data_IF_394361414360
#
_entry.id   IF_394361414360
#
_cell.length_a   1.000
_cell.length_b   1.000
_cell.length_c   1.000
_cell.angle_alpha   90.00
_cell.angle_beta   90.00
_cell.angle_gamma   90.00
#
_symmetry.space_group_name_H-M   'P 1'
#
loop_
_entity.id
_entity.type
_entity.pdbx_description
1 polymer ?
#
# COMPACT_ATOMS: atom_id res chain seq x y z
N UNK A 1 -33.41 26.17 14.13
CA UNK A 1 -32.94 26.88 12.93
C UNK A 1 -31.66 26.40 12.72
N UNK A 2 -30.83 25.96 13.43
CA UNK A 2 -29.19 26.02 13.65
C UNK A 2 -28.81 24.62 13.14
N UNK A 3 -29.63 23.49 13.89
CA UNK A 3 -29.89 22.13 13.42
C UNK A 3 -29.89 21.71 11.53
N UNK A 4 -31.00 22.50 10.89
CA UNK A 4 -31.27 22.44 9.65
C UNK A 4 -30.53 22.91 8.77
N UNK A 5 -29.99 24.59 8.97
CA UNK A 5 -29.26 25.17 8.34
C UNK A 5 -27.71 24.50 8.36
N UNK A 6 -27.33 23.94 9.42
CA UNK A 6 -26.10 22.60 9.40
C UNK A 6 -26.17 21.59 8.46
N UNK A 7 -27.12 21.09 8.49
CA UNK A 7 -27.64 20.03 7.38
C UNK A 7 -27.86 20.04 5.98
N UNK A 8 -28.17 21.41 6.11
CA UNK A 8 -28.63 21.77 4.22
C UNK A 8 -26.56 22.24 4.04
N UNK A 9 -26.06 23.02 4.78
CA UNK A 9 -24.72 23.20 4.23
C UNK A 9 -24.21 21.84 4.24
N UNK A 10 -24.31 20.78 4.96
CA UNK A 10 -23.66 19.19 5.31
C UNK A 10 -23.97 18.49 3.78
N UNK A 11 -25.13 18.71 3.19
CA UNK A 11 -25.81 18.43 2.32
C UNK A 11 -25.37 18.83 0.63
N UNK A 12 -24.93 19.88 0.44
CA UNK A 12 -24.02 20.68 -0.35
C UNK A 12 -22.80 20.46 -0.03
N UNK A 13 -22.01 20.54 0.55
CA UNK A 13 -20.44 19.96 0.58
C UNK A 13 -20.66 18.57 0.59
N UNK A 14 -21.09 17.34 0.70
CA UNK A 14 -21.05 16.44 0.44
C UNK A 14 -21.04 16.07 -1.16
N UNK A 15 -22.03 17.09 -1.88
CA UNK A 15 -21.78 16.99 -3.66
C UNK A 15 -20.42 16.71 -4.06
N UNK A 16 -20.13 15.33 -4.81
CA UNK A 16 -19.22 14.97 -5.09
C UNK A 16 -17.82 16.27 -6.22
N UNK A 17 -18.37 17.44 -6.46
CA UNK A 17 -17.50 18.12 -6.62
C UNK A 17 -16.68 19.24 -5.94
N UNK A 18 -17.51 19.96 -5.08
CA UNK A 18 -16.73 19.83 -3.50
C UNK A 18 -15.63 18.93 -3.33
N UNK A 19 -15.76 17.64 -2.80
CA UNK A 19 -15.05 16.38 -2.48
C UNK A 19 -13.56 16.38 -3.15
N UNK A 20 -14.10 16.51 -4.66
CA UNK A 20 -12.57 15.82 -5.37
C UNK A 20 -11.78 17.06 -5.53
N UNK A 21 -12.45 18.18 -5.51
CA UNK A 21 -11.92 19.76 -5.40
C UNK A 21 -10.43 20.15 -4.21
N UNK A 22 -10.94 20.09 -2.55
CA UNK A 22 -10.46 19.60 -2.32
C UNK A 22 -11.11 18.88 -0.20
N UNK A 23 -10.27 17.72 -0.94
CA UNK A 23 -10.85 16.72 0.47
C UNK A 23 -11.08 17.04 1.88
N UNK A 24 -9.62 17.63 2.37
CA UNK A 24 -9.60 18.10 2.94
C UNK A 24 -10.39 19.50 3.85
N UNK A 25 -10.80 19.98 2.98
CA UNK A 25 -11.82 21.15 3.72
C UNK A 25 -13.03 20.67 3.66
N UNK A 26 -13.54 19.77 2.64
CA UNK A 26 -14.68 18.99 3.20
C UNK A 26 -14.71 18.27 3.90
N UNK A 27 -13.63 17.86 4.51
CA UNK A 27 -12.95 16.51 6.04
C UNK A 27 -13.70 17.29 6.90
N UNK A 28 -13.05 18.77 7.21
CA UNK A 28 -12.69 19.58 8.23
C UNK A 28 -13.86 20.08 8.58
N UNK A 29 -14.52 20.88 7.19
CA UNK A 29 -16.16 21.46 7.50
C UNK A 29 -17.01 20.53 7.95
N UNK A 30 -17.16 19.45 7.32
CA UNK A 30 -17.92 18.01 7.80
C UNK A 30 -17.83 18.23 9.22
N UNK A 31 -16.72 18.02 9.55
CA UNK A 31 -16.45 17.59 11.08
C UNK A 31 -17.20 18.60 12.02
N UNK A 32 -16.79 19.79 11.80
CA UNK A 32 -17.60 20.80 12.52
C UNK A 32 -18.83 21.29 12.30
N UNK A 33 -19.50 20.88 11.19
CA UNK A 33 -21.18 21.37 11.01
C UNK A 33 -21.68 20.38 11.32
N UNK A 34 -21.52 19.00 11.46
CA UNK A 34 -21.65 17.85 12.62
C UNK A 34 -22.04 18.13 13.71
N UNK A 35 -20.74 18.48 14.42
CA UNK A 35 -21.27 19.09 15.93
C UNK A 35 -22.00 19.99 16.01
N UNK A 36 -22.06 21.27 15.30
CA UNK A 36 -23.14 22.40 14.94
C UNK A 36 -24.61 21.35 14.79
N UNK A 37 -24.77 20.62 14.34
CA UNK A 37 -25.85 19.59 13.88
C UNK A 37 -26.31 19.17 15.18
N UNK A 38 -25.49 18.18 16.39
CA UNK A 38 -25.41 17.71 17.43
C UNK A 38 -26.02 18.87 18.09
N UNK A 39 -25.74 20.16 18.57
CA UNK A 39 -25.29 20.59 19.23
C UNK A 39 -27.25 21.73 19.37
N UNK A 40 -27.04 21.43 17.35
CA UNK A 40 -28.72 22.39 17.54
C UNK A 40 -30.11 21.25 17.92
N UNK A 41 -29.68 19.91 17.35
CA UNK A 41 -30.80 19.05 17.78
C UNK A 41 -30.35 18.61 19.37
N UNK A 42 -29.62 18.71 20.36
CA UNK A 42 -29.87 18.70 21.94
C UNK A 42 -30.49 19.75 22.25
N UNK A 43 -30.30 21.22 21.78
CA UNK A 43 -31.40 22.40 22.36
C UNK A 43 -32.62 21.89 21.78
N UNK A 44 -33.13 21.47 20.29
CA UNK A 44 -34.32 21.41 20.19
C UNK A 44 -34.87 20.73 21.02
N UNK A 45 -34.16 19.29 21.22
CA UNK A 45 -35.01 18.37 22.07
C UNK A 45 -35.32 18.68 23.01
N UNK A 46 -34.57 19.56 23.91
CA UNK A 46 -34.20 20.00 25.70
C UNK A 46 -35.62 21.12 25.88
N UNK A 47 -35.52 21.90 24.55
CA UNK A 47 -36.86 22.83 24.26
C UNK A 47 -37.86 21.49 24.25
N UNK A 48 -38.75 20.70 24.13
CA UNK A 48 -39.39 20.52 23.63
C UNK A 48 -40.08 19.29 24.73
N UNK A 49 -41.41 19.55 25.25
CA UNK A 49 -41.62 18.80 26.46
C UNK A 49 -41.81 17.41 26.32
N UNK A 50 -41.63 16.57 25.46
CA UNK A 50 -42.26 14.95 25.15
C UNK A 50 -41.41 15.09 23.97
N UNK A 51 -39.46 14.99 24.54
CA UNK A 51 -38.48 14.47 23.28
C UNK A 51 -38.01 13.20 23.83
N UNK A 52 -37.79 12.26 22.51
CA UNK A 52 -37.17 11.00 22.64
C UNK A 52 -35.73 11.47 22.71
N UNK A 53 -35.06 12.16 23.66
CA UNK A 53 -34.08 12.35 24.11
C UNK A 53 -32.39 11.31 23.95
N UNK A 54 -33.12 10.05 25.03
CA UNK A 54 -32.72 8.77 24.45
C UNK A 54 -32.00 8.52 23.70
N UNK A 55 -32.42 8.67 22.37
CA UNK A 55 -31.72 7.89 21.53
C UNK A 55 -30.51 8.82 21.17
N UNK A 56 -31.04 10.06 21.27
CA UNK A 56 -29.63 10.90 20.77
C UNK A 56 -28.44 10.61 22.26
N UNK A 57 -28.48 10.95 23.45
CA UNK A 57 -27.72 10.35 24.43
C UNK A 57 -27.22 8.79 23.95
N UNK A 58 -28.20 8.04 24.02
CA UNK A 58 -27.34 6.64 23.21
C UNK A 58 -26.18 6.49 22.28
N UNK A 59 -26.38 6.99 21.23
CA UNK A 59 -25.38 7.67 20.07
C UNK A 59 -24.55 8.19 20.23
N UNK A 60 -24.62 9.30 21.27
CA UNK A 60 -23.48 9.79 21.16
C UNK A 60 -22.83 9.08 22.50
N UNK A 61 -23.20 8.30 23.53
CA UNK A 61 -22.76 7.62 24.02
C UNK A 61 -21.61 6.42 23.53
N UNK A 62 -22.26 5.91 22.31
CA UNK A 62 -21.68 4.98 21.56
C UNK A 62 -20.33 5.50 20.85
N UNK A 63 -20.40 6.74 20.61
CA UNK A 63 -19.43 7.94 19.63
C UNK A 63 -18.09 7.96 20.25
N UNK A 64 -18.71 8.24 22.05
CA UNK A 64 -17.80 8.61 22.95
C UNK A 64 -17.14 7.82 23.80
N UNK A 65 -17.77 6.35 23.58
CA UNK A 65 -16.84 5.10 23.71
C UNK A 65 -15.91 4.34 22.46
N UNK A 66 -16.83 4.17 21.23
CA UNK A 66 -15.41 4.08 20.27
C UNK A 66 -14.52 5.19 20.14
N UNK A 67 -14.83 6.58 20.29
CA UNK A 67 -13.59 7.53 20.08
C UNK A 67 -12.59 7.25 21.25
N UNK A 68 -13.29 6.82 22.47
CA UNK A 68 -12.12 6.93 23.67
C UNK A 68 -11.47 5.69 23.42
N UNK A 69 -11.98 4.63 23.00
CA UNK A 69 -11.42 3.31 22.68
C UNK A 69 -10.46 3.34 21.73
N UNK A 70 -10.56 4.00 20.48
CA UNK A 70 -9.49 4.65 19.68
C UNK A 70 -8.21 5.36 20.08
N UNK A 71 -8.88 6.53 20.80
CA UNK A 71 -7.91 6.95 21.59
C UNK A 71 -6.63 6.51 22.13
N UNK A 72 -7.42 5.60 22.95
CA UNK A 72 -6.34 4.83 24.04
C UNK A 72 -5.67 4.02 23.44
N UNK A 73 -6.00 3.17 21.71
CA UNK A 73 -5.21 2.52 21.09
C UNK A 73 -3.95 2.94 20.40
N UNK A 74 -4.40 4.41 20.31
CA UNK A 74 -3.41 5.02 19.67
C UNK A 74 -2.33 5.76 20.70
N UNK A 75 -2.83 5.83 21.35
CA UNK A 75 -1.86 6.48 22.63
C UNK A 75 -1.03 5.17 23.05
N UNK A 76 -1.35 4.17 23.20
CA UNK A 76 -0.93 3.43 23.87
C UNK A 76 0.14 2.37 22.82
N UNK A 77 -0.53 2.27 21.17
CA UNK A 77 0.54 2.05 20.00
C UNK A 77 1.78 2.89 19.74
N UNK A 78 1.43 4.46 19.41
CA UNK A 78 2.68 5.33 19.38
C UNK A 78 3.06 5.46 20.89
N UNK A 79 3.69 5.02 22.51
CA UNK A 79 4.01 5.08 23.22
C UNK A 79 3.86 5.85 24.31
N UNK A 80 2.95 6.90 24.09
CA UNK A 80 2.65 8.13 24.55
C UNK A 80 1.91 7.54 26.02
N UNK A 81 1.56 6.75 26.52
CA UNK A 81 1.25 6.16 28.18
C UNK A 81 2.55 5.57 28.17
N UNK A 82 3.22 4.97 27.53
CA UNK A 82 4.39 4.07 28.83
C UNK A 82 5.92 5.15 28.95
N UNK A 83 6.03 6.16 28.49
CA UNK A 83 6.99 7.13 28.68
C UNK A 83 8.05 6.18 27.72
N UNK A 84 7.90 5.49 26.61
CA UNK A 84 8.84 4.83 25.43
C UNK A 84 9.11 5.61 24.31
N UNK A 85 9.23 7.25 24.52
CA UNK A 85 8.99 8.12 23.56
C UNK A 85 8.24 8.25 22.17
N UNK A 86 7.98 9.06 21.38
CA UNK A 86 6.79 9.39 20.47
C UNK A 86 7.81 8.42 19.08
N UNK A 87 7.14 7.76 18.23
CA UNK A 87 7.57 7.47 16.95
C UNK A 87 8.19 8.18 16.20
N UNK A 88 9.03 7.82 15.45
CA UNK A 88 10.15 8.55 14.51
C UNK A 88 9.91 8.05 13.26
N UNK A 89 9.75 9.05 12.14
CA UNK A 89 10.35 8.71 10.66
C UNK A 89 11.36 9.68 9.97
N UNK A 90 12.46 8.48 9.75
CA UNK A 90 13.33 8.51 9.15
C UNK A 90 12.81 8.43 7.84
N UNK A 91 13.38 9.92 6.98
CA UNK A 91 12.87 9.76 5.18
C UNK A 91 14.00 10.21 5.09
N UNK A 92 14.55 9.39 3.68
CA UNK A 92 15.18 9.11 2.93
C UNK A 92 14.69 9.37 1.49
N UNK A 93 15.45 10.04 0.46
CA UNK A 93 14.89 10.37 -0.69
C UNK A 93 16.05 9.43 -1.95
N UNK A 94 15.12 8.82 -3.11
CA UNK A 94 15.98 8.82 -3.95
C UNK A 94 15.81 9.19 -5.24
N UNK A 95 17.09 10.32 -5.49
CA UNK A 95 16.98 11.17 -6.34
C UNK A 95 17.45 10.67 -7.63
N UNK A 96 16.83 11.55 -8.52
CA UNK A 96 17.35 11.08 -10.38
C UNK A 96 18.28 12.33 -10.46
N UNK A 97 19.27 12.34 -11.05
CA UNK A 97 20.02 13.47 -11.65
C UNK A 97 19.48 13.45 -13.25
N UNK A 98 19.19 14.18 -13.33
CA UNK A 98 18.43 15.06 -14.78
C UNK A 98 19.59 16.01 -14.84
N UNK A 99 19.82 15.77 -16.34
CA UNK A 99 20.86 16.43 -17.48
C UNK A 99 20.77 18.36 -17.17
N UNK A 100 19.59 18.65 -16.46
CA UNK A 100 19.16 19.84 -16.34
C UNK A 100 18.91 20.56 -15.34
N UNK A 101 19.25 21.19 -14.42
CA UNK A 101 19.18 21.60 -13.35
C UNK A 101 17.88 21.78 -12.32
N UNK A 102 17.43 20.18 -12.35
CA UNK A 102 16.36 20.09 -11.62
C UNK A 102 16.27 18.18 -11.40
N UNK A 103 17.16 18.55 -9.97
CA UNK A 103 17.19 17.00 -9.88
C UNK A 103 15.58 16.38 -9.38
N UNK A 104 15.29 15.46 -10.00
CA UNK A 104 13.37 15.06 -9.83
C UNK A 104 13.35 14.02 -8.62
N UNK A 105 13.11 14.08 -7.54
CA UNK A 105 12.84 12.96 -6.84
C UNK A 105 12.29 11.90 -6.67
N UNK A 106 12.65 10.74 -7.24
CA UNK A 106 11.68 9.59 -7.83
C UNK A 106 10.34 9.18 -7.04
N UNK A 107 11.68 9.14 -5.54
CA UNK A 107 10.83 8.23 -4.57
C UNK A 107 11.04 8.87 -3.22
N UNK A 108 10.19 8.59 -2.46
CA UNK A 108 10.20 8.57 -0.58
C UNK A 108 10.21 7.80 0.25
N UNK A 109 11.40 6.98 0.69
CA UNK A 109 11.71 5.78 1.45
C UNK A 109 11.67 6.55 2.77
N UNK A 110 10.51 5.90 4.04
CA UNK A 110 10.49 6.33 4.90
C UNK A 110 10.63 4.91 5.86
N UNK A 111 11.08 5.18 6.82
CA UNK A 111 11.48 3.87 7.82
C UNK A 111 11.36 4.66 9.16
N UNK A 112 10.04 3.74 9.62
CA UNK A 112 9.41 4.66 10.94
C UNK A 112 9.81 3.35 12.37
N UNK A 113 9.95 4.05 13.24
CA UNK A 113 10.60 3.69 14.26
C UNK A 113 9.69 3.55 15.17
N UNK A 114 9.74 2.34 15.23
CA UNK A 114 8.30 2.14 16.74
C UNK A 114 8.55 1.66 18.01
N UNK A 115 7.83 2.78 18.99
CA UNK A 115 8.18 2.62 20.33
C UNK A 115 7.79 1.38 21.10
N UNK A 116 6.99 0.53 20.12
CA UNK A 116 6.10 -0.41 20.69
C UNK A 116 5.95 -1.33 18.95
N UNK A 117 6.22 -2.71 19.80
CA UNK A 117 6.43 -3.79 18.47
C UNK A 117 5.02 -4.13 18.11
N UNK A 118 5.05 -4.08 16.60
CA UNK A 118 3.24 -4.25 16.02
C UNK A 118 3.78 -5.78 14.84
N UNK A 119 3.17 -6.40 15.09
CA UNK A 119 2.94 -7.61 13.54
C UNK A 119 1.95 -6.84 12.63
N UNK A 120 2.66 -6.48 11.47
CA UNK A 120 2.33 -6.14 9.97
C UNK A 120 1.98 -7.88 9.27
N UNK A 121 0.70 -7.50 8.60
CA UNK A 121 0.65 -8.88 7.63
C UNK A 121 1.11 -8.35 6.35
N UNK A 122 0.96 -9.12 5.30
CA UNK A 122 1.04 -8.33 4.00
C UNK A 122 0.29 -8.09 3.33
N UNK A 123 0.47 -7.10 2.32
CA UNK A 123 -0.78 -6.18 1.99
C UNK A 123 -1.01 -5.39 2.82
N UNK A 124 -1.20 -5.18 4.45
CA UNK A 124 -1.96 -4.13 5.18
C UNK A 124 -0.73 -2.80 5.24
N UNK A 125 -2.07 -1.64 5.32
CA UNK A 125 -1.33 0.17 5.28
C UNK A 125 -1.48 0.30 6.47
N UNK A 126 -0.89 1.33 6.43
CA UNK A 126 -0.87 2.09 8.02
C UNK A 126 -1.29 3.94 7.99
N UNK A 127 -2.07 4.71 8.68
CA UNK A 127 -2.34 6.20 8.24
C UNK A 127 -1.56 6.44 8.79
N UNK A 128 -0.56 7.45 8.34
CA UNK A 128 0.92 8.50 8.43
C UNK A 128 -0.13 9.83 9.20
N UNK A 129 0.77 10.39 10.17
CA UNK A 129 0.26 11.71 10.89
C UNK A 129 2.07 12.09 10.91
N UNK A 130 2.45 12.84 10.41
CA UNK A 130 4.02 13.63 10.37
C UNK A 130 3.22 15.33 10.61
N UNK A 131 3.09 15.73 11.38
CA UNK A 131 2.67 16.78 12.08
C UNK A 131 3.87 18.09 12.40
N UNK A 132 5.26 17.30 11.77
CA UNK A 132 6.24 18.04 11.72
C UNK A 132 6.57 18.65 10.20
N UNK A 133 5.99 18.44 9.39
CA UNK A 133 6.49 18.63 8.17
C UNK A 133 5.54 19.83 7.36
N UNK A 134 4.89 20.29 7.66
CA UNK A 134 3.93 21.34 7.78
C UNK A 134 3.07 21.55 8.16
N UNK A 135 2.28 22.90 8.44
CA UNK A 135 1.58 23.47 9.08
C UNK A 135 0.16 22.79 8.25
N UNK A 136 -0.22 22.61 7.30
CA UNK A 136 -1.48 21.61 7.11
C UNK A 136 -1.34 20.55 7.48
N UNK A 137 0.12 19.34 7.48
CA UNK A 137 0.12 18.20 7.62
C UNK A 137 0.05 18.40 9.01
N UNK A 138 -0.25 18.76 9.89
CA UNK A 138 -0.81 18.87 11.51
C UNK A 138 -1.94 18.31 11.31
N UNK A 139 -2.84 19.01 10.20
CA UNK A 139 -4.57 18.14 10.15
C UNK A 139 -4.40 17.24 9.17
N UNK A 140 -3.64 16.15 8.79
CA UNK A 140 -3.56 15.59 7.68
C UNK A 140 -2.96 14.32 7.91
N UNK A 141 -3.73 13.04 7.58
CA UNK A 141 -3.71 11.63 7.45
C UNK A 141 -3.44 10.83 6.47
N UNK A 142 -2.66 9.84 5.88
CA UNK A 142 -2.73 9.68 4.77
C UNK A 142 -1.91 8.32 5.06
N UNK A 143 -3.01 7.65 3.91
CA UNK A 143 -2.59 5.88 4.07
C UNK A 143 -1.03 5.13 2.99
N UNK A 144 -0.52 5.02 3.63
CA UNK A 144 0.53 4.03 3.25
C UNK A 144 0.93 2.64 3.25
N UNK A 145 0.94 2.01 2.25
CA UNK A 145 1.26 0.41 2.24
C UNK A 145 2.86 0.23 3.00
N UNK A 146 2.44 -0.81 4.15
CA UNK A 146 3.97 -1.13 4.50
C UNK A 146 4.87 -2.53 3.69
N UNK A 147 5.97 -2.02 2.89
CA UNK A 147 6.59 -2.62 2.30
C UNK A 147 7.29 -3.71 2.72
N UNK A 148 7.82 -3.36 4.33
CA UNK A 148 8.43 -4.31 5.37
C UNK A 148 7.50 -5.00 5.66
N UNK A 149 7.94 -6.60 5.49
CA UNK A 149 7.29 -7.87 5.92
C UNK A 149 8.44 -8.67 6.96
N UNK A 150 7.53 -9.05 7.66
CA UNK A 150 8.73 -10.59 8.97
C UNK A 150 7.79 -11.03 9.53
N UNK A 151 8.02 -12.74 10.29
CA UNK A 151 6.94 -13.11 10.49
C UNK A 151 6.64 -12.94 11.91
N UNK A 152 7.36 -12.47 12.60
CA UNK A 152 7.18 -11.73 14.03
C UNK A 152 6.85 -10.07 14.10
N UNK A 153 6.98 -9.80 15.45
CA UNK A 153 6.51 -7.87 15.43
C UNK A 153 7.54 -7.75 14.95
N UNK A 154 7.79 -6.39 14.69
CA UNK A 154 8.49 -5.75 14.01
C UNK A 154 8.83 -4.05 15.49
N UNK A 155 10.01 -3.86 15.26
CA UNK A 155 10.23 -2.14 15.84
C UNK A 155 10.34 -1.82 15.07
N UNK A 156 10.25 -2.09 12.98
CA UNK A 156 10.62 -1.05 12.03
C UNK A 156 9.96 -1.33 11.22
N UNK A 157 8.90 -0.06 10.36
CA UNK A 157 8.08 -0.38 9.39
C UNK A 157 8.67 0.76 7.93
N UNK A 158 9.02 -0.35 7.33
CA UNK A 158 9.32 0.88 5.73
C UNK A 158 8.50 0.82 4.98
N UNK A 159 8.05 2.20 4.19
CA UNK A 159 7.28 2.61 3.13
C UNK A 159 8.18 2.98 1.92
N UNK A 160 7.48 2.53 0.79
CA UNK A 160 8.22 3.27 -0.75
C UNK A 160 7.02 4.26 -0.64
N UNK A 161 7.10 5.18 -0.82
CA UNK A 161 6.11 6.36 -1.18
C UNK A 161 6.48 7.16 -2.70
N UNK A 162 5.47 7.08 -3.19
CA UNK A 162 5.58 8.25 -4.90
C UNK A 162 5.14 9.51 -4.33
N UNK A 163 6.13 10.60 -4.53
CA UNK A 163 5.93 12.03 -4.48
C UNK A 163 4.51 12.52 -5.32
N UNK A 164 3.88 12.70 -4.90
CA UNK A 164 1.96 13.39 -5.33
C UNK A 164 2.14 14.89 -4.50
N UNK A 165 0.91 15.23 -4.48
CA UNK A 165 0.26 16.25 -4.07
C UNK A 165 0.26 16.34 -2.16
N UNK A 166 0.31 17.50 -1.65
CA UNK A 166 -0.13 17.45 -0.18
C UNK A 166 1.00 17.35 0.40
N UNK A 167 1.21 16.15 1.57
CA UNK A 167 2.15 15.95 2.74
C UNK A 167 2.99 15.30 1.67
N UNK A 168 3.12 14.79 0.63
CA UNK A 168 4.46 13.95 -0.07
C UNK A 168 5.39 15.26 -0.74
N UNK A 169 4.12 16.22 -1.37
CA UNK A 169 5.20 17.06 -2.15
C UNK A 169 5.82 18.18 -0.97
N UNK A 170 4.94 18.38 0.11
CA UNK A 170 5.83 19.17 1.55
C UNK A 170 6.71 18.28 1.92
N UNK A 171 6.90 17.11 1.83
CA UNK A 171 8.32 16.11 2.11
C UNK A 171 9.40 16.48 0.98
N UNK A 172 9.16 16.38 -0.17
CA UNK A 172 10.18 16.83 -1.26
C UNK A 172 11.17 18.44 -1.03
N UNK A 173 10.21 18.81 -0.26
CA UNK A 173 11.05 20.09 -0.10
C UNK A 173 12.68 20.22 0.99
N UNK A 174 12.43 18.97 1.29
CA UNK A 174 13.36 18.46 2.48
C UNK A 174 14.33 17.80 1.71
N UNK A 175 14.15 17.39 0.53
CA UNK A 175 14.79 16.33 -0.37
C UNK A 175 16.54 16.89 -0.48
N UNK A 176 16.70 18.43 -0.91
CA UNK A 176 18.12 18.79 -0.98
C UNK A 176 19.05 18.50 0.39
N UNK A 177 18.35 18.97 1.43
CA UNK A 177 18.58 18.76 2.95
C UNK A 177 19.21 17.00 3.11
N UNK A 178 18.23 16.30 2.96
CA UNK A 178 18.60 15.28 2.81
C UNK A 178 19.72 14.55 1.80
N UNK A 179 20.56 15.14 0.58
CA UNK A 179 20.80 14.48 0.17
C UNK A 179 22.41 13.45 0.67
N UNK A 180 22.70 13.66 1.67
CA UNK A 180 23.71 12.83 2.28
C UNK A 180 22.70 11.75 3.36
N UNK A 181 21.89 12.46 4.22
CA UNK A 181 22.09 12.10 5.40
C UNK A 181 20.07 11.55 5.34
N UNK A 182 19.49 10.81 6.05
CA UNK A 182 18.22 10.24 6.44
C UNK A 182 17.69 11.64 7.29
N UNK A 183 17.02 12.76 7.14
CA UNK A 183 15.96 13.40 8.03
C UNK A 183 14.67 12.53 8.79
N UNK A 184 15.06 12.97 10.24
CA UNK A 184 14.34 12.48 11.25
C UNK A 184 13.02 13.65 11.40
N UNK A 185 11.43 13.13 11.20
CA UNK A 185 10.38 13.89 11.49
C UNK A 185 9.65 12.90 13.03
N UNK A 186 8.97 13.71 13.22
CA UNK A 186 7.98 13.19 14.98
C UNK A 186 7.13 12.30 13.55
N UNK A 187 6.57 10.88 13.88
CA UNK A 187 5.49 10.34 12.96
C UNK A 187 4.57 9.86 13.94
N UNK A 188 3.17 9.78 13.82
CA UNK A 188 2.27 9.21 14.41
C UNK A 188 2.00 8.40 13.03
N UNK A 189 0.59 6.62 13.86
CA UNK A 189 0.38 6.24 12.74
C UNK A 189 -0.61 5.36 13.45
N UNK A 190 -1.22 5.16 12.67
CA UNK A 190 -2.43 4.52 12.82
C UNK A 190 -2.84 3.01 12.24
N UNK A 191 -3.15 1.70 12.77
CA UNK A 191 -2.67 0.63 12.08
C UNK A 191 -2.25 -0.63 12.93
N UNK A 192 -1.94 -1.78 12.09
CA UNK A 192 -2.19 -2.20 10.42
C UNK A 192 -3.65 -2.06 10.51
N UNK A 193 -3.97 -1.50 9.14
CA UNK A 193 -4.93 -1.90 8.65
C UNK A 193 -5.19 -2.82 6.87
N UNK A 194 -6.71 -3.14 6.92
CA UNK A 194 -6.63 -3.86 5.80
C UNK A 194 -6.83 -5.07 5.96
N UNK A 195 -6.87 -5.91 4.69
CA UNK A 195 -7.11 -7.71 5.26
C UNK A 195 -5.65 -8.08 4.06
N UNK A 196 -5.17 -9.22 4.67
CA UNK A 196 -3.96 -10.10 4.02
C UNK A 196 -4.73 -11.20 3.34
N UNK A 197 -4.66 -11.81 2.18
CA UNK A 197 -4.89 -12.30 1.15
C UNK A 197 -4.13 -13.97 2.22
N UNK A 198 -4.56 -15.15 2.06
CA UNK A 198 -3.81 -16.00 2.50
C UNK A 198 -3.46 -17.36 1.03
N UNK A 199 -2.12 -16.41 0.90
CA UNK A 199 -1.46 -17.16 -0.35
C UNK A 199 -0.57 -18.39 -0.12
N UNK A 200 -0.87 -19.21 0.97
CA UNK A 200 0.02 -20.02 1.37
C UNK A 200 -0.65 -21.44 0.70
N UNK A 201 -1.80 -21.28 0.50
CA UNK A 201 -2.75 -22.33 -0.59
C UNK A 201 -2.40 -22.64 -1.52
N UNK A 202 -1.64 -21.95 -2.32
CA UNK A 202 -1.44 -21.73 -4.01
C UNK A 202 -0.02 -22.30 -4.45
N UNK A 203 -0.43 -22.96 -5.29
CA UNK A 203 0.92 -24.16 -6.12
C UNK A 203 1.86 -22.86 -6.71
N UNK A 204 1.32 -21.74 -7.90
CA UNK A 204 1.75 -20.55 -8.15
C UNK A 204 0.84 -19.76 -8.36
N UNK A 205 1.88 -18.57 -8.02
CA UNK A 205 1.68 -17.25 -7.83
C UNK A 205 1.94 -16.55 -9.10
N UNK A 206 1.17 -15.48 -9.80
CA UNK A 206 1.39 -14.90 -10.63
C UNK A 206 1.18 -13.08 -10.16
N UNK A 207 1.36 -12.28 -10.01
CA UNK A 207 2.22 -11.26 -9.11
C UNK A 207 2.19 -10.03 -10.63
N UNK A 208 1.50 -8.93 -11.01
CA UNK A 208 1.25 -8.33 -11.41
C UNK A 208 0.89 -6.68 -11.04
N UNK A 209 2.51 -5.86 -11.00
CA UNK A 209 2.14 -4.48 -10.74
C UNK A 209 2.57 -3.56 -11.45
N UNK A 210 2.01 -1.94 -11.34
CA UNK A 210 2.45 -1.12 -11.91
C UNK A 210 3.16 0.02 -11.62
N UNK A 211 4.14 0.81 -11.83
CA UNK A 211 4.67 1.73 -10.87
C UNK A 211 4.97 1.71 -9.63
N UNK A 212 4.66 2.49 -8.64
CA UNK A 212 4.46 2.05 -7.15
C UNK A 212 3.70 1.15 -7.12
N UNK A 213 2.71 0.55 -7.34
CA UNK A 213 2.33 -0.76 -7.00
C UNK A 213 2.77 -1.49 -6.54
N UNK A 214 4.14 -1.62 -7.15
CA UNK A 214 5.30 -2.95 -6.40
C UNK A 214 4.94 -2.29 -4.87
N UNK A 215 5.15 -1.74 -4.75
CA UNK A 215 5.21 -1.76 -2.56
C UNK A 215 4.00 -2.26 -2.16
N UNK A 216 2.89 -2.43 -2.71
CA UNK A 216 1.84 -3.27 -2.13
C UNK A 216 2.30 -4.96 -2.06
N UNK A 217 3.03 -5.26 -3.08
CA UNK A 217 3.45 -6.58 -3.56
C UNK A 217 4.75 -7.23 -3.23
N UNK A 218 5.67 -6.19 -2.37
CA UNK A 218 7.21 -6.69 -2.12
C UNK A 218 6.77 -7.25 -0.81
N UNK A 219 6.06 -7.22 0.35
CA UNK A 219 5.29 -7.57 1.24
C UNK A 219 4.76 -9.26 1.48
N UNK A 220 4.35 -9.61 -0.17
CA UNK A 220 3.76 -10.54 -0.38
C UNK A 220 5.02 -11.58 -0.93
N UNK A 221 5.34 -10.88 -1.70
CA UNK A 221 6.54 -12.00 -2.52
C UNK A 221 7.69 -12.33 -0.66
N UNK A 222 8.00 -11.42 -0.03
CA UNK A 222 8.96 -11.86 1.25
C UNK A 222 8.14 -13.08 1.63
N UNK A 223 6.77 -12.57 2.03
CA UNK A 223 6.27 -13.84 3.24
C UNK A 223 6.20 -14.74 2.14
N UNK A 224 5.94 -15.09 0.95
CA UNK A 224 6.20 -16.66 -0.02
C UNK A 224 7.20 -17.38 0.13
N UNK A 225 8.43 -16.44 -0.32
CA UNK A 225 9.66 -16.71 -0.30
C UNK A 225 9.90 -17.09 0.95
N UNK A 226 9.97 -16.45 2.07
CA UNK A 226 10.09 -17.23 3.73
C UNK A 226 9.56 -18.32 3.83
N UNK A 227 8.14 -18.30 3.07
CA UNK A 227 7.26 -19.56 3.73
C UNK A 227 7.83 -20.79 2.85
N UNK A 228 8.42 -20.50 1.64
CA UNK A 228 9.57 -21.44 0.76
C UNK A 228 10.56 -22.49 1.46
N UNK A 229 11.20 -21.28 2.08
CA UNK A 229 12.57 -21.19 2.48
C UNK A 229 11.96 -21.69 3.93
N UNK A 230 11.35 -22.03 4.60
CA UNK A 230 10.69 -22.76 5.72
C UNK A 230 9.61 -23.83 5.79
N UNK A 231 9.69 -24.16 4.46
CA UNK A 231 8.57 -25.68 4.07
C UNK A 231 7.43 -25.16 4.72
N UNK A 232 7.23 -23.93 5.28
CA UNK A 232 5.64 -23.59 5.74
C UNK A 232 4.18 -23.43 4.33
N UNK A 233 4.73 -22.56 3.11
CA UNK A 233 3.82 -22.70 2.14
C UNK A 233 3.76 -24.11 1.23
N UNK A 234 2.89 -23.85 0.49
CA UNK A 234 2.56 -24.76 -0.91
C UNK A 234 3.17 -23.98 -2.40
N UNK A 235 3.87 -22.97 -2.00
CA UNK A 235 4.20 -21.84 -3.27
C UNK A 235 5.46 -22.77 -3.69
N UNK A 236 5.66 -22.95 -4.93
CA UNK A 236 6.70 -23.75 -5.75
C UNK A 236 7.26 -22.68 -6.56
N UNK A 237 6.43 -21.42 -7.10
CA UNK A 237 6.93 -20.72 -8.21
C UNK A 237 6.09 -19.09 -7.94
N UNK A 238 6.84 -18.14 -8.37
CA UNK A 238 6.45 -16.82 -8.15
C UNK A 238 7.08 -16.50 -9.36
N UNK A 239 6.03 -15.42 -9.61
CA UNK A 239 6.09 -14.71 -11.36
C UNK A 239 6.05 -13.46 -10.89
N UNK A 240 7.07 -12.39 -10.92
CA UNK A 240 6.55 -10.89 -10.77
C UNK A 240 6.61 -10.27 -12.29
N UNK A 241 5.57 -9.78 -12.57
CA UNK A 241 5.70 -8.67 -13.79
C UNK A 241 5.39 -7.57 -13.60
N UNK A 242 6.35 -6.70 -13.67
CA UNK A 242 5.88 -5.44 -13.06
C UNK A 242 6.53 -4.19 -14.57
N UNK A 243 5.34 -3.45 -14.58
CA UNK A 243 5.21 -2.30 -15.62
C UNK A 243 6.21 -1.07 -15.32
N UNK A 244 6.71 -0.52 -15.38
CA UNK A 244 7.45 1.19 -15.52
C UNK A 244 7.24 1.83 -16.47
N UNK A 245 7.37 2.99 -15.75
CA UNK A 245 6.93 4.48 -16.92
C UNK A 245 8.23 4.40 -17.27
N UNK A 246 8.98 4.33 -16.25
CA UNK A 246 10.64 5.14 -16.34
C UNK A 246 11.49 3.99 -15.64
N UNK A 247 13.17 3.76 -16.10
CA UNK A 247 13.99 3.31 -15.40
C UNK A 247 14.32 3.67 -13.84
N UNK A 248 13.93 4.65 -13.49
CA UNK A 248 13.79 5.45 -12.24
C UNK A 248 12.98 5.03 -11.11
N UNK A 249 12.15 4.37 -11.46
CA UNK A 249 10.98 3.83 -10.76
C UNK A 249 11.95 2.30 -10.36
N UNK A 250 12.03 1.71 -11.25
CA UNK A 250 13.43 0.62 -10.99
C UNK A 250 14.42 0.96 -9.80
N UNK A 251 15.22 1.95 -10.23
CA UNK A 251 15.84 1.98 -9.19
C UNK A 251 15.66 2.41 -7.28
N UNK A 252 14.46 3.03 -7.83
CA UNK A 252 13.82 2.82 -6.13
C UNK A 252 13.30 2.34 -5.80
N UNK A 253 13.21 1.36 -6.36
CA UNK A 253 12.58 -0.21 -5.75
C UNK A 253 14.13 -1.06 -5.87
N UNK A 254 15.11 -0.85 -6.33
CA UNK A 254 15.87 -1.80 -6.21
C UNK A 254 16.60 -2.53 -4.87
N UNK A 255 16.82 -1.83 -4.30
CA UNK A 255 17.23 -2.06 -2.82
C UNK A 255 16.02 -3.57 -1.78
N UNK A 256 14.93 -3.20 -2.62
CA UNK A 256 13.71 -4.03 -2.53
C UNK A 256 13.71 -5.41 -2.93
N UNK A 257 14.17 -5.33 -3.88
CA UNK A 257 14.25 -6.53 -5.50
C UNK A 257 15.20 -7.10 -4.77
N UNK A 258 16.56 -6.20 -5.02
CA UNK A 258 18.12 -6.86 -4.37
C UNK A 258 17.45 -7.66 -2.99
N UNK A 259 17.17 -7.59 -2.11
CA UNK A 259 16.75 -8.25 -0.71
C UNK A 259 15.77 -9.63 -1.01
N UNK A 260 14.67 -8.86 -2.13
CA UNK A 260 13.71 -10.15 -2.56
C UNK A 260 14.59 -11.59 -2.88
N UNK A 261 15.72 -10.74 -4.21
CA UNK A 261 17.04 -12.34 -4.72
C UNK A 261 17.45 -13.02 -3.63
N UNK A 262 18.20 -12.05 -2.63
CA UNK A 262 18.68 -12.23 -1.44
C UNK A 262 18.10 -13.40 -0.71
N UNK A 263 17.27 -13.36 -0.42
CA UNK A 263 16.41 -13.78 0.49
C UNK A 263 16.06 -15.26 -0.13
N UNK A 264 15.50 -15.56 -1.75
CA UNK A 264 15.09 -16.53 -2.17
C UNK A 264 16.67 -17.63 -2.48
N UNK A 265 16.95 -18.19 -1.18
CA UNK A 265 17.91 -19.30 -1.09
C UNK A 265 17.48 -20.35 -0.49
N UNK A 266 17.31 -21.36 -1.55
CA UNK A 266 17.37 -22.46 -1.73
C UNK A 266 18.01 -23.91 -2.56
N UNK A 267 18.89 -24.31 -2.01
CA UNK A 267 19.80 -25.50 -3.06
C UNK A 267 19.24 -25.46 -4.68
N UNK A 268 19.79 -24.37 -5.54
CA UNK A 268 19.37 -24.77 -6.70
C UNK A 268 17.85 -24.64 -7.18
N UNK A 269 16.94 -24.14 -6.60
CA UNK A 269 15.78 -24.16 -6.76
C UNK A 269 15.03 -22.78 -6.48
N UNK A 270 15.41 -22.06 -7.43
CA UNK A 270 14.95 -20.45 -6.91
C UNK A 270 13.69 -20.33 -7.80
N UNK A 271 12.52 -19.95 -6.74
CA UNK A 271 10.80 -19.68 -7.20
C UNK A 271 10.74 -18.38 -7.46
N UNK A 272 11.07 -17.50 -7.66
CA UNK A 272 10.92 -15.94 -7.84
C UNK A 272 11.75 -15.55 -9.53
N UNK A 273 10.96 -15.56 -10.52
CA UNK A 273 11.48 -14.83 -11.88
C UNK A 273 10.67 -13.17 -11.55
N UNK A 274 11.49 -12.50 -12.23
CA UNK A 274 10.98 -11.13 -12.48
C UNK A 274 11.18 -10.76 -13.80
N UNK A 275 9.83 -10.10 -14.44
CA UNK A 275 9.99 -9.41 -15.86
C UNK A 275 9.25 -8.15 -15.46
N UNK A 276 10.50 -7.23 -15.68
CA UNK A 276 10.18 -5.71 -15.99
C UNK A 276 10.09 -5.24 -17.16
N UNK A 277 8.64 -4.76 -17.22
CA UNK A 277 8.95 -3.90 -18.95
C UNK A 277 8.72 -2.87 -18.53
N UNK A 278 9.12 -1.89 -19.05
CA UNK A 278 9.72 -0.31 -19.59
C UNK A 278 9.12 0.22 -20.69
N UNK A 279 8.25 0.95 -20.36
CA UNK A 279 7.49 1.70 -21.63
C UNK A 279 8.55 2.17 -22.31
N UNK A 280 8.97 3.18 -22.05
CA UNK A 280 10.23 3.94 -23.04
C UNK A 280 11.48 3.87 -21.80
N UNK A 281 12.65 4.00 -22.88
CA UNK A 281 13.74 4.17 -22.24
C UNK A 281 15.16 3.10 -22.24
N UNK A 282 14.70 1.99 -22.65
CA UNK A 282 15.48 0.78 -23.40
C UNK A 282 15.68 0.93 -24.91
N UNK A 283 17.11 0.48 -25.31
CA UNK A 283 17.50 0.45 -26.68
C UNK A 283 17.54 -0.53 -27.12
N UNK A 284 17.31 -2.12 -26.44
CA UNK A 284 17.36 -3.56 -26.57
C UNK A 284 15.93 -4.23 -26.08
N UNK A 285 15.53 -5.29 -26.94
CA UNK A 285 14.32 -5.77 -26.81
C UNK A 285 13.88 -6.81 -25.35
N UNK A 286 15.11 -7.55 -24.96
CA UNK A 286 15.15 -8.57 -23.68
C UNK A 286 16.95 -7.86 -23.63
N UNK A 287 17.07 -7.99 -21.96
CA UNK A 287 18.22 -8.06 -21.67
C UNK A 287 18.29 -8.81 -20.44
N UNK A 288 18.69 -9.96 -20.28
CA UNK A 288 18.61 -10.64 -18.77
C UNK A 288 19.55 -9.83 -17.68
N UNK A 289 19.29 -9.23 -16.45
CA UNK A 289 19.37 -8.15 -15.59
C UNK A 289 20.05 -9.09 -14.64
N UNK A 290 21.33 -8.83 -14.13
CA UNK A 290 22.20 -8.79 -13.11
C UNK A 290 22.62 -10.16 -13.39
N UNK A 291 23.43 -11.22 -12.05
CA UNK A 291 23.94 -12.33 -12.79
C UNK A 291 23.48 -13.49 -12.66
N UNK A 292 22.19 -13.44 -11.96
CA UNK A 292 21.60 -15.09 -11.58
C UNK A 292 20.23 -15.10 -12.80
N UNK A 293 20.10 -14.83 -13.82
CA UNK A 293 18.80 -15.20 -14.89
C UNK A 293 17.90 -14.70 -14.00
N UNK A 294 17.65 -14.37 -13.52
CA UNK A 294 16.33 -14.23 -12.98
C UNK A 294 15.20 -13.28 -13.14
N UNK A 295 15.73 -11.74 -13.62
CA UNK A 295 15.70 -10.23 -13.70
C UNK A 295 15.68 -10.68 -15.44
N UNK A 296 14.59 -10.40 -15.76
CA UNK A 296 14.51 -10.00 -17.53
C UNK A 296 13.85 -8.70 -17.07
N UNK A 297 14.76 -7.73 -18.18
CA UNK A 297 13.87 -6.62 -18.64
C UNK A 297 13.51 -6.43 -19.80
N UNK A 298 12.06 -6.29 -20.50
CA UNK A 298 11.52 -6.27 -21.65
C UNK A 298 11.52 -4.60 -22.07
N UNK A 299 11.20 -4.25 -23.27
CA UNK A 299 10.93 -3.36 -24.00
C UNK A 299 9.17 -3.27 -24.56
N UNK A 300 8.32 -1.99 -23.46
CA UNK A 300 7.08 -2.02 -23.85
C UNK A 300 6.01 -2.25 -22.90
N UNK A 301 5.10 -3.07 -23.59
CA UNK A 301 3.58 -3.30 -23.02
C UNK A 301 3.92 -5.02 -22.30
N UNK A 302 3.54 -6.16 -21.42
CA UNK A 302 3.22 -7.15 -21.44
C UNK A 302 1.93 -7.34 -22.23
N UNK A 303 2.12 -8.58 -23.09
CA UNK A 303 0.67 -9.21 -23.60
C UNK A 303 0.18 -10.23 -21.99
N UNK A 304 -0.72 -9.49 -21.35
CA UNK A 304 -1.15 -10.26 -20.27
C UNK A 304 -1.67 -11.12 -20.64
N UNK A 305 -2.66 -11.32 -21.83
CA UNK A 305 -3.20 -12.43 -22.23
C UNK A 305 -2.10 -14.46 -21.99
N UNK A 306 -0.90 -13.97 -23.08
CA UNK A 306 -0.36 -14.61 -23.11
C UNK A 306 0.65 -15.23 -21.74
N UNK A 307 1.01 -14.08 -21.22
CA UNK A 307 1.82 -14.16 -19.47
C UNK A 307 0.82 -15.09 -18.41
N UNK A 308 -0.72 -14.57 -18.69
CA UNK A 308 -1.25 -15.45 -17.47
C UNK A 308 -2.14 -17.04 -18.22
N UNK A 309 -1.91 -17.31 -19.44
CA UNK A 309 -2.18 -18.47 -19.75
C UNK A 309 -0.92 -19.33 -19.92
N UNK A 310 0.23 -18.87 -19.79
CA UNK A 310 1.44 -19.73 -19.76
C UNK A 310 1.62 -19.94 -17.89
N UNK A 311 1.46 -19.31 -17.61
CA UNK A 311 0.87 -19.49 -16.07
C UNK A 311 -0.15 -20.44 -15.22
N UNK A 312 -1.27 -20.51 -16.43
CA UNK A 312 -2.39 -21.05 -15.83
C UNK A 312 -2.21 -22.63 -16.25
N UNK A 313 -1.42 -22.42 -17.67
CA UNK A 313 -0.71 -24.05 -18.22
C UNK A 313 -0.29 -25.23 -16.83
N UNK A 314 0.52 -23.82 -15.55
CA UNK A 314 1.46 -24.79 -15.07
C UNK A 314 2.72 -25.36 -15.78
N UNK A 315 3.11 -25.54 -17.23
CA UNK A 315 4.17 -26.05 -17.39
C UNK A 315 5.40 -25.59 -17.52
N UNK A 316 5.15 -24.55 -16.64
CA UNK A 316 7.25 -23.92 -15.83
C UNK A 316 7.10 -24.43 -14.29
N UNK A 317 6.05 -25.53 -14.34
CA UNK A 317 6.45 -26.44 -12.96
C UNK A 317 7.01 -27.71 -12.88
N UNK A 318 8.79 -27.94 -13.09
CA UNK A 318 8.89 -29.16 -13.31
C UNK A 318 7.91 -30.25 -12.51
N UNK A 319 7.67 -31.13 -13.19
CA UNK A 319 6.44 -32.17 -12.26
C UNK A 319 7.45 -33.53 -12.66
N UNK A 320 7.53 -34.56 -11.81
CA UNK A 320 7.81 -35.68 -12.09
C UNK A 320 6.96 -36.73 -12.72
N UNK A 321 8.15 -37.16 -13.87
CA UNK A 321 6.56 -38.23 -15.07
C UNK A 321 5.79 -38.81 -14.72
N UNK A 322 6.37 -40.11 -13.25
CA UNK A 322 5.91 -41.17 -12.77
C UNK A 322 5.10 -40.62 -11.38
N UNK A 323 4.98 -39.72 -11.15
CA UNK A 323 3.91 -39.38 -9.93
C UNK A 323 2.89 -38.71 -10.15
N UNK A 324 1.58 -38.89 -9.64
CA UNK A 324 0.28 -38.20 -9.90
C UNK A 324 0.35 -36.99 -9.24
N UNK A 325 1.47 -36.14 -9.80
CA UNK A 325 1.04 -34.63 -9.40
C UNK A 325 -0.09 -33.75 -10.32
N UNK A 326 -1.29 -33.54 -9.07
CA UNK A 326 -2.17 -32.81 -10.04
C UNK A 326 -1.89 -30.92 -10.08
N UNK A 327 -2.24 -30.74 -10.85
CA UNK A 327 -2.27 -29.30 -10.82
C UNK A 327 -2.96 -28.68 -9.73
N UNK A 328 -1.92 -28.03 -9.07
CA UNK A 328 -2.25 -26.99 -7.44
C UNK A 328 -3.11 -25.88 -8.34
N UNK A 329 -3.83 -24.98 -7.56
CA UNK A 329 -4.15 -23.39 -7.77
C UNK A 329 -3.35 -22.27 -8.04
N UNK A 330 -3.67 -21.66 -8.81
CA UNK A 330 -2.87 -20.50 -9.57
C UNK A 330 -3.93 -19.21 -8.88
N UNK A 331 -3.10 -18.59 -7.94
CA UNK A 331 -3.24 -17.00 -7.43
C UNK A 331 -2.81 -15.65 -8.40
N UNK A 332 -3.46 -15.26 -9.03
CA UNK A 332 -3.44 -13.86 -9.50
C UNK A 332 -3.24 -12.67 -8.78
N UNK A 333 -2.01 -11.93 -8.36
CA UNK A 333 -2.12 -10.69 -7.30
C UNK A 333 -2.54 -9.88 -8.22
N UNK A 334 -3.09 -8.52 -8.05
CA UNK A 334 -3.12 -7.22 -8.90
C UNK A 334 -2.55 -5.62 -8.52
N UNK A 335 -1.82 -5.03 -8.60
CA UNK A 335 -1.76 -4.07 -8.28
C UNK A 335 -1.59 -3.02 -9.36
N UNK A 336 -2.40 -2.34 -9.78
CA UNK A 336 -2.71 -1.82 -11.18
C UNK A 336 -3.25 -0.47 -11.79
N UNK A 337 -3.05 -0.01 -12.79
CA UNK A 337 -3.98 1.16 -13.09
C UNK A 337 -5.39 0.85 -13.42
N UNK A 338 -6.15 1.56 -13.26
CA UNK A 338 -7.77 1.14 -13.71
C UNK A 338 -8.05 0.47 -14.49
N UNK A 339 -7.30 1.01 -15.90
CA UNK A 339 -7.87 0.44 -17.42
C UNK A 339 -6.83 -0.85 -16.98
N UNK A 340 -5.58 -1.07 -16.86
CA UNK A 340 -4.81 -2.16 -17.03
C UNK A 340 -5.52 -3.26 -15.79
N UNK A 341 -5.89 -3.17 -14.80
CA UNK A 341 -6.97 -3.97 -13.56
C UNK A 341 -8.34 -4.03 -14.88
N UNK A 342 -8.62 -3.91 -15.47
CA UNK A 342 -10.02 -4.13 -15.94
C UNK A 342 -9.36 -5.26 -16.60
N UNK A 343 -8.31 -4.77 -17.87
CA UNK A 343 -8.02 -5.84 -18.75
C UNK A 343 -7.62 -7.45 -18.31
N UNK A 344 -6.73 -7.01 -17.42
CA UNK A 344 -6.26 -8.35 -16.38
C UNK A 344 -7.61 -8.89 -15.81
N UNK A 345 -8.65 -8.75 -15.02
CA UNK A 345 -10.01 -8.87 -15.01
C UNK A 345 -10.77 -9.90 -15.90
N UNK A 346 -10.71 -9.44 -17.08
CA UNK A 346 -11.13 -10.01 -17.86
C UNK A 346 -10.82 -11.37 -18.66
N UNK A 347 -9.30 -10.80 -18.69
CA UNK A 347 -8.24 -11.48 -19.26
C UNK A 347 -8.12 -13.01 -18.40
N UNK A 348 -8.58 -13.10 -16.79
CA UNK A 348 -8.65 -14.25 -15.51
C UNK A 348 -9.96 -14.80 -15.89
N UNK A 349 -10.75 -13.70 -16.10
CA UNK A 349 -12.42 -14.36 -16.17
C UNK A 349 -12.09 -16.13 -17.09
N UNK A 350 -12.40 -15.53 -18.15
CA UNK A 350 -11.55 -16.41 -19.27
C UNK A 350 -11.15 -17.87 -18.40
N UNK A 351 -10.08 -17.78 -17.77
CA UNK A 351 -9.17 -18.70 -17.73
C UNK A 351 -9.66 -19.22 -16.56
N UNK A 352 -10.46 -19.15 -15.51
CA UNK A 352 -11.56 -19.37 -14.16
C UNK A 352 -11.53 -20.79 -14.03
N UNK A 353 -11.76 -21.80 -15.33
CA UNK A 353 -12.02 -22.85 -15.39
C UNK A 353 -10.61 -23.89 -14.53
N UNK A 354 -9.36 -23.16 -15.37
CA UNK A 354 -7.95 -23.75 -14.51
C UNK A 354 -8.08 -23.25 -13.28
N UNK A 355 -8.68 -23.40 -12.13
CA UNK A 355 -8.50 -23.01 -10.81
C UNK A 355 -7.89 -21.56 -10.53
N UNK A 356 -7.77 -20.71 -11.59
CA UNK A 356 -7.26 -19.15 -10.90
C UNK A 356 -8.40 -18.28 -10.33
N UNK A 357 -7.25 -18.02 -9.40
CA UNK A 357 -8.19 -16.92 -8.82
C UNK A 357 -7.80 -15.53 -8.65
N UNK A 358 -8.54 -14.99 -8.58
CA UNK A 358 -8.05 -13.15 -8.98
C UNK A 358 -7.82 -12.42 -7.46
N UNK A 359 -7.14 -11.83 -7.23
CA UNK A 359 -6.95 -10.92 -5.73
C UNK A 359 -6.26 -9.59 -5.82
N UNK A 360 -7.41 -8.38 -5.79
CA UNK A 360 -6.95 -7.08 -6.29
C UNK A 360 -6.51 -6.46 -5.22
N UNK A 361 -5.37 -6.00 -5.01
CA UNK A 361 -4.78 -5.38 -3.67
C UNK A 361 -5.02 -4.05 -3.35
N UNK A 362 -5.59 -3.31 -2.06
CA UNK A 362 -6.03 -2.39 -1.67
C UNK A 362 -5.45 -1.25 -1.91
N UNK A 363 -4.39 -1.10 -2.34
CA UNK A 363 -3.62 0.33 -3.37
C UNK A 363 -3.30 -0.58 -4.32
N UNK A 364 -3.84 1.00 -5.48
CA UNK A 364 -3.79 0.53 -6.52
C UNK A 364 -3.15 2.12 -7.34
N UNK A 365 -2.23 2.29 -7.73
CA UNK A 365 -1.49 3.30 -8.26
C UNK A 365 -2.45 3.73 -9.74
N UNK A 366 -2.57 5.03 -9.59
CA UNK A 366 -3.36 6.03 -10.42
C UNK A 366 -2.73 6.07 -11.72
N UNK A 367 -3.74 6.49 -12.81
CA UNK A 367 -3.08 6.45 -13.85
C UNK A 367 -2.83 8.21 -13.99
N UNK A 368 -1.13 8.78 -13.99
CA UNK A 368 -0.51 9.76 -14.06
C UNK A 368 -0.95 10.43 -15.37
#
# INVERSE_FOLDING_TARGET
>A
MLGAISLGILALLAIPWFRRRSYEIFLRGHQILTGLFVYGTLQHLLAQRHSPSIYLFIALGIFALTSFLQLVTFLYLNGLLAGRGCPRALVSFSVREAKEDSSAVTAIRIRILLPRIVKVQAGQYINLWMPSVSLLSWMQTHPFTVTSWSRDHQDTMELLVQPRHGLTADLLRYAPAAAQSSISFLAFFTGPHGISENVDQYESVLVIASGFGIATVIPYLKKMIYGYNTCTSQVRRLHLVWQVKLISEIIAAQDLLNNLLKDDIMDDGYILNISIYVASGLEWNEVPFGHHKRVFLYQGIPNYGNVISHEASGEQIERLPNIRDEQGRTLVMVSTTDKLRDEIRETVREHLHQGLKLSELEFQPRAD
#
